data_IF_352219507870
#
_entry.id   IF_352219507870
#
_cell.length_a   1.000
_cell.length_b   1.000
_cell.length_c   1.000
_cell.angle_alpha   90.00
_cell.angle_beta   90.00
_cell.angle_gamma   90.00
#
_symmetry.space_group_name_H-M   'P 1'
#
loop_
_entity.id
_entity.type
_entity.pdbx_description
1 polymer ?
#
# COMPACT_ATOMS: atom_id res chain seq x y z
N UNK A 1 -7.30 -13.49 -15.26
CA UNK A 1 -7.06 -12.55 -16.39
C UNK A 1 -7.16 -11.41 -16.72
N UNK A 2 -6.19 -11.50 -17.46
CA UNK A 2 -4.69 -10.43 -17.90
C UNK A 2 -5.65 -9.21 -18.05
N UNK A 3 -5.59 -7.41 -17.51
CA UNK A 3 -6.13 -6.47 -17.67
C UNK A 3 -5.10 -5.15 -18.18
N UNK A 4 -5.62 -4.99 -19.19
CA UNK A 4 -4.62 -3.46 -19.37
C UNK A 4 -5.72 -2.24 -18.90
N UNK A 5 -4.48 -1.67 -18.37
CA UNK A 5 -5.29 -0.15 -17.82
C UNK A 5 -4.59 1.10 -18.77
N UNK A 6 -5.57 1.82 -18.53
CA UNK A 6 -5.61 3.78 -19.55
C UNK A 6 -4.13 4.66 -19.23
N UNK A 7 -2.95 3.58 -18.49
CA UNK A 7 -2.04 4.36 -18.64
C UNK A 7 -0.75 3.17 -19.37
N UNK A 8 -1.49 2.04 -20.05
CA UNK A 8 -0.70 1.23 -20.80
C UNK A 8 -0.24 0.12 -20.19
N UNK A 9 -0.11 -0.09 -18.60
CA UNK A 9 0.41 -0.90 -17.81
C UNK A 9 -0.71 -2.56 -17.93
N UNK A 10 -0.58 -3.06 -17.22
CA UNK A 10 -1.12 -4.68 -17.40
C UNK A 10 -1.10 -4.89 -15.55
N UNK A 11 -2.80 -5.37 -15.32
CA UNK A 11 -3.51 -5.86 -14.10
C UNK A 11 -4.04 -7.09 -14.26
N UNK A 12 -4.33 -7.44 -13.24
CA UNK A 12 -4.86 -9.15 -13.52
C UNK A 12 -6.39 -8.90 -12.34
N UNK A 13 -6.96 -9.65 -12.98
CA UNK A 13 -8.45 -9.58 -12.00
C UNK A 13 -8.12 -10.81 -11.39
N UNK A 14 -8.08 -10.49 -10.30
CA UNK A 14 -8.84 -11.69 -8.65
C UNK A 14 -9.89 -12.38 -9.31
N UNK A 15 -9.75 -13.78 -9.17
CA UNK A 15 -10.90 -14.84 -8.95
C UNK A 15 -12.19 -14.37 -7.92
N UNK A 16 -11.12 -14.95 -7.22
CA UNK A 16 -11.63 -14.70 -5.45
C UNK A 16 -12.65 -14.03 -5.15
N UNK A 17 -11.44 -12.62 -5.37
CA UNK A 17 -12.91 -10.86 -4.88
C UNK A 17 -13.32 -10.49 -5.80
N UNK A 18 -13.34 -11.01 -7.24
CA UNK A 18 -13.66 -10.20 -8.26
C UNK A 18 -13.46 -8.94 -8.57
N UNK A 19 -12.24 -8.44 -8.41
CA UNK A 19 -11.89 -7.40 -8.73
C UNK A 19 -10.75 -6.86 -9.13
N UNK A 20 -10.18 -6.79 -9.77
CA UNK A 20 -8.83 -5.85 -10.27
C UNK A 20 -8.10 -5.61 -9.28
N UNK A 21 -6.63 -6.11 -9.12
CA UNK A 21 -5.65 -5.69 -8.16
C UNK A 21 -5.35 -3.92 -8.19
N UNK A 22 -5.10 -3.46 -9.14
CA UNK A 22 -5.25 -1.96 -9.79
C UNK A 22 -6.76 -1.29 -10.44
N UNK A 23 -6.79 -0.12 -10.16
CA UNK A 23 -7.86 0.39 -10.99
C UNK A 23 -7.79 0.73 -12.55
N UNK A 24 -8.68 0.95 -13.23
CA UNK A 24 -8.47 1.41 -14.63
C UNK A 24 -7.68 2.77 -14.58
N UNK A 25 -7.42 3.12 -14.06
CA UNK A 25 -6.48 4.47 -14.29
C UNK A 25 -5.18 4.10 -14.48
N UNK A 26 -4.38 3.15 -13.94
CA UNK A 26 -3.04 2.62 -14.35
C UNK A 26 -2.42 2.20 -13.01
N UNK A 27 -1.83 1.01 -13.22
CA UNK A 27 -1.16 0.65 -12.07
C UNK A 27 -0.43 1.00 -11.74
N UNK A 28 0.61 1.93 -13.05
CA UNK A 28 2.20 2.17 -12.40
C UNK A 28 1.72 3.72 -11.81
N UNK A 29 0.77 4.94 -12.58
CA UNK A 29 0.46 5.92 -12.31
C UNK A 29 -0.10 6.03 -10.70
N UNK A 30 -1.55 4.83 -10.87
CA UNK A 30 -2.26 5.01 -9.09
C UNK A 30 -0.86 4.29 -7.90
N UNK A 31 0.10 3.81 -8.10
CA UNK A 31 1.27 3.42 -7.32
C UNK A 31 1.70 4.73 -6.85
N UNK A 32 2.48 5.39 -8.09
CA UNK A 32 3.43 6.10 -8.22
C UNK A 32 2.48 7.41 -7.00
N UNK A 33 1.50 8.04 -7.75
CA UNK A 33 0.54 9.15 -6.75
C UNK A 33 0.26 8.87 -5.68
N UNK A 34 -0.27 7.79 -5.63
CA UNK A 34 -1.22 7.20 -4.49
C UNK A 34 -0.33 7.01 -3.07
N UNK A 35 1.38 6.00 -3.50
CA UNK A 35 1.79 5.62 -2.56
C UNK A 35 3.26 6.83 -2.51
N UNK A 36 3.84 6.00 -3.82
CA UNK A 36 5.50 6.73 -3.67
C UNK A 36 5.72 8.06 -3.50
N UNK A 37 4.80 8.84 -4.66
CA UNK A 37 5.49 10.26 -4.43
C UNK A 37 5.04 10.94 -2.81
N UNK A 38 3.83 10.89 -2.78
CA UNK A 38 3.32 11.31 -1.44
C UNK A 38 4.72 10.88 -0.44
N UNK A 39 4.46 9.44 -0.12
CA UNK A 39 5.30 8.61 0.94
C UNK A 39 6.85 9.32 1.44
N UNK A 40 7.72 9.20 0.00
CA UNK A 40 8.32 9.74 0.00
C UNK A 40 8.55 11.09 -0.17
N UNK A 41 7.93 12.11 -0.26
CA UNK A 41 8.42 13.34 0.18
C UNK A 41 7.90 13.88 1.68
N UNK A 42 7.64 12.80 2.42
CA UNK A 42 7.78 13.20 4.02
C UNK A 42 8.95 12.48 4.52
N UNK A 43 8.97 11.08 4.02
CA UNK A 43 9.89 10.29 4.77
C UNK A 43 11.28 10.30 3.66
N UNK A 44 12.00 11.29 4.98
CA UNK A 44 13.52 11.18 3.94
C UNK A 44 14.40 11.06 5.35
N UNK A 45 15.17 9.49 5.18
CA UNK A 45 16.36 8.84 5.97
C UNK A 45 17.53 8.13 5.51
N UNK A 46 18.27 8.23 6.61
CA UNK A 46 19.04 6.79 5.11
C UNK A 46 18.68 5.19 5.53
N UNK A 47 18.12 4.76 6.22
CA UNK A 47 17.29 3.78 6.39
C UNK A 47 15.95 3.54 6.40
N UNK A 48 14.93 3.58 5.54
CA UNK A 48 13.12 3.74 5.40
C UNK A 48 12.44 2.09 5.43
N UNK A 49 11.82 2.01 6.20
CA UNK A 49 11.20 0.63 6.10
C UNK A 49 9.79 0.94 6.00
N UNK A 50 9.41 -0.01 5.16
CA UNK A 50 7.95 0.33 4.16
C UNK A 50 7.19 -1.40 4.95
N UNK A 51 5.99 -1.05 4.83
CA UNK A 51 4.74 -1.96 5.21
C UNK A 51 3.85 -2.29 4.04
N UNK A 52 4.20 -2.95 2.61
CA UNK A 52 3.37 -2.88 1.47
C UNK A 52 2.54 -4.31 1.80
N UNK A 53 1.08 -3.56 2.26
CA UNK A 53 -0.18 -4.70 2.96
C UNK A 53 -0.66 -4.94 1.27
N UNK A 54 -0.46 -6.45 1.34
CA UNK A 54 -0.64 -7.38 -0.09
C UNK A 54 -0.02 -7.02 -1.28
N UNK A 55 0.87 -7.44 -0.99
CA UNK A 55 2.20 -7.56 -2.20
C UNK A 55 1.31 -7.82 -3.56
N UNK A 56 0.42 -8.32 -4.05
CA UNK A 56 -0.28 -8.52 -5.36
C UNK A 56 0.67 -8.73 -6.30
N UNK A 57 0.73 -7.83 -7.24
CA UNK A 57 1.68 -7.97 -8.85
C UNK A 57 2.92 -7.08 -8.20
N UNK A 58 3.22 -6.66 -6.63
CA UNK A 58 4.94 -6.09 -6.85
C UNK A 58 4.73 -4.18 -7.09
N UNK A 59 3.90 -4.12 -7.49
CA UNK A 59 4.05 -2.48 -8.45
C UNK A 59 4.56 -1.64 -7.01
N UNK A 60 3.83 -1.17 -5.86
CA UNK A 60 4.19 -0.70 -5.02
C UNK A 60 5.47 -1.23 -4.10
N UNK A 61 6.06 -2.36 -4.75
CA UNK A 61 7.20 -2.67 -3.49
C UNK A 61 8.56 -2.01 -4.87
N UNK A 62 7.86 -2.72 -6.08
CA UNK A 62 8.79 -2.38 -7.26
C UNK A 62 9.20 -0.90 -7.99
N UNK A 63 7.42 0.12 -7.59
CA UNK A 63 8.37 1.42 -7.99
C UNK A 63 8.63 1.99 -6.80
N UNK A 64 8.73 1.65 -5.78
CA UNK A 64 9.40 2.22 -4.35
C UNK A 64 10.95 2.22 -4.26
N UNK A 65 11.38 1.10 -5.20
CA UNK A 65 12.87 0.73 -5.14
C UNK A 65 13.22 1.72 -6.59
N UNK A 66 12.47 1.65 -7.33
CA UNK A 66 12.92 3.03 -8.80
C UNK A 66 13.04 3.79 -8.63
N UNK A 67 11.98 4.78 -7.37
CA UNK A 67 12.35 6.03 -7.18
C UNK A 67 12.75 5.91 -5.78
N UNK A 68 13.27 5.42 -4.84
CA UNK A 68 13.94 5.45 -3.84
C UNK A 68 14.79 6.45 -3.48
N UNK A 69 14.84 7.65 -2.71
CA UNK A 69 15.73 8.74 -2.45
C UNK A 69 16.86 7.91 -2.53
N UNK A 70 17.82 9.40 -3.30
CA UNK A 70 19.38 8.63 -3.38
C UNK A 70 20.32 8.02 -2.20
N UNK A 71 20.41 8.37 -1.66
CA UNK A 71 21.01 7.68 -0.14
C UNK A 71 20.13 6.67 0.95
N UNK A 72 18.94 6.75 0.60
CA UNK A 72 18.25 5.66 1.07
C UNK A 72 18.26 3.88 1.16
N UNK A 73 18.58 3.30 2.17
CA UNK A 73 18.32 1.92 2.55
C UNK A 73 16.81 1.31 2.17
N UNK A 74 16.35 0.93 1.42
CA UNK A 74 14.86 0.41 1.71
C UNK A 74 14.91 -1.09 2.50
N UNK A 75 13.76 -1.70 3.19
CA UNK A 75 13.13 -2.91 4.14
C UNK A 75 12.18 -2.46 3.68
N UNK A 76 11.85 -3.62 2.89
CA UNK A 76 10.16 -3.64 2.94
C UNK A 76 9.59 -5.05 3.14
N UNK A 77 8.07 -4.88 4.00
CA UNK A 77 7.65 -5.99 4.41
C UNK A 77 6.36 -6.34 4.01
N UNK A 78 6.08 -7.10 3.03
CA UNK A 78 5.05 -7.25 2.58
C UNK A 78 4.40 -8.78 2.86
N UNK A 79 3.27 -8.81 3.41
CA UNK A 79 2.24 -9.83 3.25
C UNK A 79 1.74 -10.27 1.97
N UNK A 80 1.50 -11.40 1.80
CA UNK A 80 0.81 -12.18 0.52
C UNK A 80 0.13 -13.62 1.10
N UNK A 81 -1.01 -13.55 0.46
CA UNK A 81 -1.74 -15.29 0.80
C UNK A 81 -1.98 -15.71 -0.91
N UNK A 82 -1.38 -15.49 -1.86
CA UNK A 82 -1.27 -16.31 -2.92
C UNK A 82 0.05 -16.30 -3.14
N UNK A 83 0.80 -17.29 -2.94
CA UNK A 83 2.33 -17.79 -2.93
C UNK A 83 2.28 -18.08 -4.82
N UNK A 84 1.49 -18.72 -5.59
CA UNK A 84 1.68 -18.94 -7.19
C UNK A 84 1.42 -17.79 -7.91
N UNK A 85 0.64 -16.79 -6.81
CA UNK A 85 0.62 -15.66 -7.78
C UNK A 85 1.99 -14.81 -7.72
N UNK A 86 2.58 -14.55 -7.03
CA UNK A 86 4.41 -14.28 -6.58
C UNK A 86 4.78 -14.93 -7.38
N UNK A 87 5.02 -16.20 -7.59
CA UNK A 87 5.93 -17.23 -8.12
C UNK A 87 5.64 -17.11 -9.78
N UNK A 88 4.73 -16.71 -10.06
CA UNK A 88 4.19 -15.81 -11.74
C UNK A 88 4.67 -15.05 -12.12
N UNK A 89 5.35 -13.96 -11.33
CA UNK A 89 5.50 -12.28 -11.49
C UNK A 89 6.97 -12.73 -12.26
N UNK A 90 7.75 -13.03 -12.50
CA UNK A 90 8.95 -13.83 -13.10
C UNK A 90 8.71 -13.41 -14.43
N UNK A 91 7.36 -13.84 -15.12
CA UNK A 91 7.21 -13.74 -16.55
C UNK A 91 5.72 -12.78 -16.99
N UNK A 92 5.23 -12.29 -15.78
CA UNK A 92 4.62 -11.00 -15.57
C UNK A 92 4.93 -9.87 -16.90
N UNK A 93 3.83 -9.54 -17.49
CA UNK A 93 4.33 -8.49 -18.67
C UNK A 93 4.61 -6.90 -17.91
N UNK A 94 5.65 -6.59 -17.31
CA UNK A 94 5.77 -5.44 -16.73
C UNK A 94 6.51 -4.26 -17.22
N UNK A 95 6.14 -2.74 -17.23
CA UNK A 95 6.42 -1.39 -17.82
C UNK A 95 8.51 -2.17 -18.00
N UNK A 96 9.04 -1.23 -19.16
CA UNK A 96 10.13 -1.30 -19.40
C UNK A 96 11.24 -1.08 -18.23
N UNK A 97 11.15 -0.14 -18.03
CA UNK A 97 11.57 0.62 -16.87
C UNK A 97 12.06 -0.69 -15.73
N UNK A 98 11.01 -1.78 -15.08
CA UNK A 98 10.83 -2.56 -14.75
C UNK A 98 12.29 -3.97 -14.56
N UNK A 99 12.83 -3.39 -16.18
CA UNK A 99 13.99 -4.75 -16.28
C UNK A 99 15.14 -4.45 -15.89
N UNK A 100 15.13 -3.01 -14.87
CA UNK A 100 16.40 -2.45 -14.73
C UNK A 100 16.81 -3.01 -13.06
N UNK A 101 15.20 -3.90 -12.86
CA UNK A 101 14.89 -4.88 -11.40
C UNK A 101 14.71 -6.46 -11.38
N UNK A 102 14.52 -6.56 -12.76
CA UNK A 102 14.41 -7.65 -13.13
C UNK A 102 15.13 -9.39 -12.42
N UNK A 103 16.19 -8.97 -11.87
CA UNK A 103 16.88 -9.91 -11.19
C UNK A 103 16.25 -10.01 -9.94
N UNK A 104 15.99 -8.40 -9.32
CA UNK A 104 14.97 -9.02 -7.79
C UNK A 104 13.54 -9.37 -8.01
N UNK A 105 12.87 -9.32 -9.17
CA UNK A 105 11.95 -9.94 -9.66
C UNK A 105 12.34 -11.61 -9.34
N UNK A 106 13.13 -12.09 -9.99
CA UNK A 106 12.94 -13.11 -10.55
C UNK A 106 13.63 -13.93 -9.05
N UNK A 107 14.42 -13.61 -8.29
CA UNK A 107 14.65 -13.64 -6.89
C UNK A 107 13.32 -13.60 -5.85
N UNK A 108 12.94 -13.09 -5.84
CA UNK A 108 11.77 -12.32 -5.07
C UNK A 108 10.34 -13.87 -5.54
N UNK A 109 10.05 -14.30 -7.04
CA UNK A 109 9.61 -15.23 -7.48
C UNK A 109 9.94 -16.33 -7.26
N UNK A 110 10.86 -16.73 -6.84
CA UNK A 110 11.56 -18.19 -5.95
C UNK A 110 11.89 -18.06 -4.86
N UNK A 111 12.26 -17.18 -3.96
CA UNK A 111 12.63 -17.09 -2.90
C UNK A 111 11.73 -16.56 -1.66
N UNK A 112 10.86 -15.56 -1.91
CA UNK A 112 10.39 -14.70 -1.37
C UNK A 112 10.61 -13.65 -0.56
N UNK A 113 11.97 -13.81 -1.24
CA UNK A 113 13.26 -12.83 -0.41
C UNK A 113 14.42 -11.97 -1.19
N UNK A 114 14.65 -10.88 -0.61
CA UNK A 114 15.82 -10.52 -1.80
C UNK A 114 16.80 -9.49 -0.62
N UNK A 115 17.95 -9.42 -0.50
CA UNK A 115 18.68 -8.71 -0.43
C UNK A 115 20.11 -8.28 -1.22
N UNK A 116 20.38 -6.86 -0.90
CA UNK A 116 21.62 -6.01 -0.96
C UNK A 116 22.16 -5.21 -0.09
N UNK A 117 23.01 -4.02 -0.53
CA UNK A 117 23.85 -3.34 0.06
C UNK A 117 22.27 -2.21 0.52
N UNK A 118 21.39 -2.02 -0.62
CA UNK A 118 20.77 -0.84 -0.12
C UNK A 118 19.82 -1.18 -0.29
N UNK A 119 19.19 -2.49 -0.38
CA UNK A 119 17.59 -3.07 -0.37
C UNK A 119 17.33 -4.61 0.26
N UNK A 120 16.77 -4.70 0.99
CA UNK A 120 15.77 -6.17 1.98
C UNK A 120 14.37 -5.62 1.24
N UNK A 121 13.76 -7.23 1.05
CA UNK A 121 12.85 -7.50 0.56
C UNK A 121 12.34 -8.55 1.36
N UNK A 122 11.50 -8.75 2.01
CA UNK A 122 10.81 -10.23 2.84
C UNK A 122 9.46 -10.21 2.16
N UNK A 123 8.76 -10.95 1.63
CA UNK A 123 7.55 -11.59 1.07
C UNK A 123 7.07 -12.40 2.18
N UNK A 124 6.30 -12.19 3.29
CA UNK A 124 5.30 -13.35 4.05
C UNK A 124 4.40 -13.72 3.38
N UNK A 125 4.72 -15.13 2.90
CA UNK A 125 3.49 -15.86 2.65
C UNK A 125 2.36 -16.33 3.17
N UNK A 126 1.36 -15.82 4.12
CA UNK A 126 0.15 -15.84 5.08
C UNK A 126 -0.30 -14.70 5.25
N UNK A 127 -1.20 -14.84 6.50
CA UNK A 127 -2.02 -14.00 6.69
C UNK A 127 -1.64 -12.25 7.29
N UNK A 128 -1.73 -11.50 6.55
CA UNK A 128 -1.21 -10.02 6.87
C UNK A 128 -1.31 -9.69 8.46
N UNK A 129 -2.88 -9.83 8.89
CA UNK A 129 -2.89 -9.44 10.33
C UNK A 129 -1.83 -10.47 11.21
N UNK A 130 -1.80 -11.09 11.03
CA UNK A 130 -0.47 -12.53 12.15
C UNK A 130 1.01 -11.54 11.65
N UNK A 131 1.05 -11.29 10.36
CA UNK A 131 2.54 -10.58 10.54
C UNK A 131 2.64 -9.78 10.81
N UNK A 132 1.44 -8.62 10.80
CA UNK A 132 1.81 -7.32 11.44
C UNK A 132 2.21 -7.19 12.96
N UNK A 133 1.89 -8.04 13.53
CA UNK A 133 2.09 -8.08 14.97
C UNK A 133 3.52 -8.87 15.43
N UNK A 134 4.21 -9.32 14.37
CA UNK A 134 5.59 -9.89 14.21
C UNK A 134 6.79 -8.57 14.20
N UNK A 135 6.34 -7.78 13.69
CA UNK A 135 7.07 -6.40 12.59
C UNK A 135 6.95 -5.20 14.60
N UNK A 136 8.25 -4.86 14.04
CA UNK A 136 8.57 -3.30 15.55
C UNK A 136 8.21 -2.53 15.34
N UNK A 137 8.88 -1.50 14.14
CA UNK A 137 8.64 -0.30 13.64
C UNK A 137 8.84 -0.45 12.41
N UNK A 138 7.56 0.74 11.75
CA UNK A 138 7.67 0.90 10.23
C UNK A 138 7.33 2.66 9.89
N UNK A 139 7.58 2.67 9.45
CA UNK A 139 8.27 4.28 8.25
C UNK A 139 7.03 4.69 7.47
N UNK A 140 7.13 3.92 6.58
CA UNK A 140 5.67 3.56 5.48
C UNK A 140 4.96 2.73 5.16
N UNK A 141 3.07 3.11 5.63
CA UNK A 141 2.41 1.84 5.21
C UNK A 141 1.85 2.15 3.81
N UNK A 142 1.64 1.51 3.15
CA UNK A 142 0.77 1.38 2.01
C UNK A 142 -0.42 0.38 2.34
N UNK A 143 -1.10 0.65 2.15
CA UNK A 143 -2.44 0.15 2.76
C UNK A 143 -3.51 0.39 1.43
N UNK A 144 -2.64 -1.25 0.49
CA UNK A 144 -3.27 -1.40 -0.48
C UNK A 144 -4.07 -2.88 -0.93
N UNK A 145 -4.63 -3.15 0.10
CA UNK A 145 -5.88 -4.43 0.26
C UNK A 145 -6.96 -4.14 -0.66
N UNK A 146 -7.33 -5.26 -1.31
CA UNK A 146 -8.67 -5.30 -2.20
C UNK A 146 -9.82 -4.19 -1.44
N UNK A 147 -10.68 -4.30 -2.03
CA UNK A 147 -11.58 -3.26 -1.04
C UNK A 147 -12.20 -3.52 0.07
N UNK A 148 -13.03 -2.60 0.95
CA UNK A 148 -13.12 -3.28 2.26
C UNK A 148 -14.88 -3.98 1.98
N UNK A 149 -15.30 -3.49 0.98
CA UNK A 149 -16.53 -4.88 0.28
C UNK A 149 -16.21 -6.34 0.24
N UNK A 150 -14.98 -6.38 0.10
CA UNK A 150 -14.11 -8.00 -0.72
C UNK A 150 -13.23 -8.34 0.57
N UNK A 151 -12.64 -7.62 1.18
CA UNK A 151 -11.58 -8.00 2.23
C UNK A 151 -11.82 -6.96 3.18
N UNK A 152 -12.68 -6.82 4.21
CA UNK A 152 -13.10 -6.45 5.41
C UNK A 152 -12.60 -6.13 6.55
N UNK A 153 -11.82 -7.00 6.72
CA UNK A 153 -10.96 -7.83 7.72
C UNK A 153 -9.17 -7.02 7.56
N UNK A 154 -8.87 -6.44 6.75
CA UNK A 154 -7.70 -5.40 6.61
C UNK A 154 -8.79 -3.79 6.47
N UNK A 155 -9.43 -3.56 6.73
CA UNK A 155 -10.23 -2.09 7.29
C UNK A 155 -10.68 -2.27 8.45
N UNK A 156 -10.65 -3.04 9.39
CA UNK A 156 -11.10 -2.93 10.71
C UNK A 156 -10.31 -1.75 11.40
N UNK A 157 -11.47 -1.39 12.89
CA UNK A 157 -10.37 -0.56 13.54
C UNK A 157 -9.38 -1.42 14.38
N UNK A 158 -9.47 -2.52 14.42
CA UNK A 158 -8.78 -3.24 15.09
C UNK A 158 -7.78 -3.90 14.37
N UNK A 159 -7.81 -3.85 13.05
CA UNK A 159 -6.55 -3.71 12.21
C UNK A 159 -5.72 -2.36 12.54
N UNK A 160 -6.36 -1.63 12.20
CA UNK A 160 -5.75 -0.06 12.25
C UNK A 160 -5.11 -0.19 13.53
N UNK A 161 -5.64 -0.40 14.29
CA UNK A 161 -4.75 -0.51 16.14
C UNK A 161 -3.60 -1.28 15.72
N UNK A 162 -3.28 -1.99 15.14
CA UNK A 162 -2.33 -3.16 15.45
C UNK A 162 -1.43 -2.49 14.34
N UNK A 163 -1.51 -1.90 13.17
CA UNK A 163 -0.69 -1.13 12.36
C UNK A 163 -0.08 0.44 12.86
N UNK A 164 -0.85 0.88 13.52
CA UNK A 164 -0.47 2.10 14.82
C UNK A 164 0.37 1.97 15.77
N UNK A 165 0.04 0.65 16.20
CA UNK A 165 1.82 0.16 16.95
C UNK A 165 2.82 0.11 16.47
N UNK A 166 2.92 0.69 15.46
CA UNK A 166 3.98 0.66 14.26
C UNK A 166 4.65 1.71 14.54
N UNK A 167 3.89 2.25 14.49
CA UNK A 167 4.17 3.91 15.02
C UNK A 167 4.44 4.40 13.22
N UNK A 168 3.78 4.25 12.74
CA UNK A 168 4.22 4.67 10.83
C UNK A 168 3.81 5.88 10.86
N UNK A 169 5.52 7.18 10.04
CA UNK A 169 5.08 8.60 9.50
C UNK A 169 3.84 8.83 9.06
N UNK A 170 3.70 7.71 7.85
CA UNK A 170 2.67 7.76 6.82
C UNK A 170 1.71 6.52 6.55
N UNK A 171 0.51 6.60 6.47
CA UNK A 171 -0.27 5.38 5.67
C UNK A 171 -0.72 6.40 4.84
N UNK A 172 -0.95 5.55 3.40
CA UNK A 172 -1.63 5.74 2.23
C UNK A 172 -2.10 4.93 1.77
N UNK A 173 -3.46 5.29 1.21
CA UNK A 173 -4.48 3.96 0.72
C UNK A 173 -4.99 5.15 -0.51
N UNK A 174 -5.41 4.26 -1.88
CA UNK A 174 -6.23 4.57 -2.47
C UNK A 174 -7.83 4.81 -2.04
N UNK A 175 -7.94 4.10 -0.84
CA UNK A 175 -9.71 4.31 -0.26
C UNK A 175 -9.69 5.96 0.57
N UNK A 176 -11.26 6.30 -0.73
CA UNK A 176 -11.62 7.61 0.55
C UNK A 176 -12.79 6.94 1.28
N UNK A 177 -13.27 6.03 1.53
CA UNK A 177 -14.27 5.21 1.81
C UNK A 177 -14.63 5.64 3.86
N UNK A 178 -15.16 6.85 4.29
CA UNK A 178 -15.76 7.09 5.22
C UNK A 178 -15.37 6.18 6.69
N UNK A 179 -15.68 4.91 6.33
CA UNK A 179 -15.50 4.18 7.47
C UNK A 179 -14.03 4.12 7.87
N UNK A 180 -12.87 3.87 6.64
CA UNK A 180 -11.52 3.50 6.41
C UNK A 180 -11.34 5.20 7.54
N UNK A 181 -11.68 5.84 6.62
CA UNK A 181 -11.36 7.21 7.57
C UNK A 181 -11.56 7.57 8.64
N UNK A 182 -12.68 7.65 9.09
CA UNK A 182 -13.40 7.55 10.64
C UNK A 182 -12.13 6.30 11.39
N UNK A 183 -11.71 5.30 10.67
CA UNK A 183 -11.41 4.26 11.88
C UNK A 183 -9.51 5.33 12.04
N UNK A 184 -9.47 5.70 11.14
CA UNK A 184 -7.81 6.31 10.96
C UNK A 184 -7.89 7.30 12.04
N UNK A 185 -8.61 8.41 11.66
CA UNK A 185 -9.44 9.42 11.97
C UNK A 185 -9.52 9.46 13.94
N UNK A 186 -10.11 8.50 14.42
CA UNK A 186 -9.83 7.90 15.81
C UNK A 186 -8.99 7.42 16.47
N UNK A 187 -8.18 6.76 15.66
CA UNK A 187 -7.21 6.81 16.30
C UNK A 187 -6.13 7.81 16.52
N UNK A 188 -6.20 9.33 15.74
CA UNK A 188 -5.38 10.19 16.13
C UNK A 188 -4.43 10.80 14.87
N UNK A 189 -5.19 10.31 13.63
CA UNK A 189 -4.39 10.24 12.49
C UNK A 189 -5.08 12.02 12.07
N UNK A 190 -4.60 12.68 11.30
CA UNK A 190 -4.70 13.64 10.48
C UNK A 190 -4.99 13.17 9.04
N UNK A 191 -5.72 13.14 8.32
CA UNK A 191 -6.39 13.05 7.33
C UNK A 191 -6.15 14.28 6.36
N UNK A 192 -5.09 13.92 5.24
CA UNK A 192 -4.70 14.47 3.86
C UNK A 192 -5.79 13.62 2.73
N UNK A 193 -5.46 14.59 1.07
CA UNK A 193 -5.69 13.90 0.05
C UNK A 193 -4.67 14.66 -0.22
N UNK A 194 -4.18 13.93 -1.92
CA UNK A 194 -3.13 14.18 -2.68
C UNK A 194 -3.93 14.92 -3.66
N UNK A 195 -3.33 15.80 -4.35
CA UNK A 195 -4.03 16.65 -5.39
C UNK A 195 -3.27 16.60 -7.17
N UNK A 196 -3.38 15.54 -7.55
CA UNK A 196 -2.85 15.62 -9.14
C UNK A 196 -4.01 15.24 -9.92
N UNK A 197 -3.80 16.34 -10.93
CA UNK A 197 -4.61 16.22 -11.88
C UNK A 197 -5.51 14.95 -13.03
N UNK A 198 -6.50 14.26 -12.99
CA UNK A 198 -6.78 13.19 -13.20
C UNK A 198 -6.53 11.87 -12.82
N UNK A 199 -6.57 11.76 -11.52
CA UNK A 199 -6.06 10.60 -10.79
C UNK A 199 -7.06 11.17 -9.66
N UNK A 200 -8.13 9.49 -9.23
CA UNK A 200 -8.70 9.80 -8.45
C UNK A 200 -8.27 10.02 -6.96
N UNK A 201 -8.66 10.91 -6.07
CA UNK A 201 -7.78 11.02 -4.96
C UNK A 201 -8.32 9.90 -4.16
N UNK A 202 -6.67 9.57 -2.94
CA UNK A 202 -6.73 8.88 -2.03
C UNK A 202 -6.98 9.55 -0.68
N UNK A 203 -6.34 8.93 0.36
CA UNK A 203 -6.19 9.02 1.66
C UNK A 203 -4.91 8.76 2.13
N UNK A 204 -4.12 9.74 2.74
CA UNK A 204 -3.06 10.24 3.39
C UNK A 204 -3.17 10.39 4.86
N UNK A 205 -2.74 9.54 5.53
CA UNK A 205 -2.78 9.49 7.32
C UNK A 205 -1.88 9.89 8.21
N UNK A 206 -1.37 10.65 8.80
CA UNK A 206 -0.37 10.61 9.32
C UNK A 206 -0.32 11.44 10.91
N UNK A 207 0.22 11.27 12.15
CA UNK A 207 -0.13 12.16 13.16
C UNK A 207 0.70 13.13 13.34
N UNK A 208 1.92 13.33 12.52
CA UNK A 208 2.44 14.55 12.13
C UNK A 208 1.79 15.50 11.36
N UNK A 209 1.94 16.53 11.20
CA UNK A 209 1.52 18.09 10.13
C UNK A 209 2.38 17.36 8.93
N UNK A 210 1.54 17.27 7.85
CA UNK A 210 2.47 17.22 6.68
C UNK A 210 1.71 17.90 5.70
N UNK A 211 2.44 18.42 4.84
CA UNK A 211 2.74 19.90 3.55
C UNK A 211 1.52 19.06 2.64
N UNK A 212 0.51 18.86 3.11
CA UNK A 212 -0.67 18.09 2.19
C UNK A 212 -2.08 18.84 2.47
N UNK A 213 -3.13 19.20 1.27
CA UNK A 213 -4.43 19.29 1.23
C UNK A 213 -4.93 18.63 2.70
N UNK A 214 -5.71 18.90 3.31
CA UNK A 214 -6.55 18.72 4.39
C UNK A 214 -7.84 17.68 3.76
N UNK A 215 -8.62 16.57 3.95
CA UNK A 215 -8.74 15.66 3.40
C UNK A 215 -10.84 16.69 3.67
N UNK A 216 -10.35 17.34 5.28
CA UNK A 216 -11.54 18.39 5.79
C UNK A 216 -12.98 17.00 6.30
N UNK A 217 -12.15 15.84 6.93
CA UNK A 217 -12.93 15.00 7.16
C UNK A 217 -13.56 15.49 8.16
N UNK A 218 -13.73 16.24 9.56
CA UNK A 218 -14.02 16.67 10.81
C UNK A 218 -15.48 17.59 10.13
N UNK A 219 -15.73 18.24 9.15
CA UNK A 219 -17.11 18.48 7.94
C UNK A 219 -18.01 17.71 7.74
N UNK A 220 -17.43 16.72 7.17
CA UNK A 220 -18.13 15.47 6.93
C UNK A 220 -18.76 14.54 7.98
N UNK A 221 -17.78 14.65 9.26
CA UNK A 221 -18.98 14.13 10.55
C UNK A 221 -19.89 15.00 10.97
N UNK A 222 -19.51 15.87 10.85
CA UNK A 222 -21.02 17.25 11.55
C UNK A 222 -22.52 16.71 10.30
N UNK A 223 -22.45 15.98 9.27
CA UNK A 223 -23.37 15.76 8.37
C UNK A 223 -23.58 13.98 8.51
N UNK A 224 -22.77 13.09 8.84
CA UNK A 224 -23.04 11.60 8.86
C UNK A 224 -22.54 10.91 10.47
N UNK A 225 -23.66 9.78 10.14
CA UNK A 225 -23.55 9.18 11.25
C UNK A 225 -22.16 8.28 11.40
N UNK A 226 -21.04 8.82 12.00
CA UNK A 226 -19.81 8.12 11.88
C UNK A 226 -19.82 6.57 12.22
N UNK A 227 -19.25 5.57 11.47
CA UNK A 227 -19.03 4.07 11.81
C UNK A 227 -17.57 3.72 11.19
N UNK A 228 -16.88 2.67 11.68
CA UNK A 228 -16.08 1.55 10.99
C UNK A 228 -15.92 0.57 11.02
N UNK A 229 -15.54 -0.10 10.53
CA UNK A 229 -15.60 -1.77 10.31
C UNK A 229 -15.07 -2.02 11.69
N UNK A 230 -15.40 -3.04 12.02
CA UNK A 230 -15.04 -3.56 13.19
C UNK A 230 -15.09 -5.32 13.47
N UNK A 231 -14.09 -6.57 14.02
CA UNK A 231 -13.72 -7.65 14.41
C UNK A 231 -15.45 -8.20 14.91
N UNK A 232 -15.92 -7.25 15.82
CA UNK A 232 -16.96 -7.82 15.98
C UNK A 232 -18.65 -7.65 15.01
N UNK A 233 -17.95 -7.09 14.22
CA UNK A 233 -19.30 -6.84 12.95
C UNK A 233 -19.45 -7.61 11.87
N UNK A 234 -18.60 -8.42 11.58
CA UNK A 234 -18.59 -9.49 11.01
C UNK A 234 -19.12 -11.09 10.97
#
# INVERSE_FOLDING_TARGET
MLVTTNDGTFTLKSQKYNECYHSSEGAVTETLYKHIYPAFSVVNKNEIKILDICFGLGYNTFLSILNKPKNSKLKIYSPELDKNLIKSLKTFNYPKEFNKIQHIIDEISQNFYFKDENIEIEIFIGDARKYIKTLDSIDIVYQDAFSPKVNTELWTIEYFKDIDKLNPKIITTYSVASPVRYALYSLGYNLYTHQYDNIRKGTLASKEILPFPSANFEDKLKRIKPFYYSDKSS
#
